data_IF_368505575485
#
_entry.id   IF_368505575485
#
_cell.length_a   1.000
_cell.length_b   1.000
_cell.length_c   1.000
_cell.angle_alpha   90.00
_cell.angle_beta   90.00
_cell.angle_gamma   90.00
#
_symmetry.space_group_name_H-M   'P 1'
#
loop_
_entity.id
_entity.type
_entity.pdbx_description
1 polymer ?
#
# COMPACT_ATOMS: atom_id res chain seq x y z
N UNK A 1 -13.51 -12.66 3.88
CA UNK A 1 -12.53 -11.88 3.44
C UNK A 1 -13.01 -10.60 3.13
N UNK A 2 -12.56 -9.50 4.31
CA UNK A 2 -13.22 -8.56 4.29
C UNK A 2 -12.17 -7.38 3.54
N UNK A 3 -12.84 -6.26 2.99
CA UNK A 3 -11.96 -5.20 2.34
C UNK A 3 -11.93 -3.78 3.40
N UNK A 4 -10.78 -3.44 4.25
CA UNK A 4 -10.22 -2.48 5.28
C UNK A 4 -9.83 -1.33 4.58
N UNK A 5 -9.60 -0.34 4.73
CA UNK A 5 -8.91 1.10 4.20
C UNK A 5 -8.39 1.96 4.97
N UNK A 6 -7.46 2.50 5.02
CA UNK A 6 -7.26 3.86 5.90
C UNK A 6 -6.03 5.08 5.05
N UNK A 7 -6.18 6.01 5.00
CA UNK A 7 -5.58 6.97 4.49
C UNK A 7 -4.50 7.65 5.46
N UNK A 8 -3.44 7.62 4.99
CA UNK A 8 -2.33 8.58 5.57
C UNK A 8 -1.79 9.93 4.84
N UNK A 9 -2.07 10.94 5.48
CA UNK A 9 -2.32 12.52 5.30
C UNK A 9 -0.27 12.34 4.47
N UNK A 10 -0.36 12.29 3.16
CA UNK A 10 0.14 12.43 2.59
C UNK A 10 0.58 13.06 1.44
N UNK A 11 1.27 14.32 1.03
CA UNK A 11 0.68 15.12 -0.12
C UNK A 11 1.27 14.31 -1.81
N UNK A 12 0.41 14.19 -2.56
CA UNK A 12 0.33 13.46 -3.91
C UNK A 12 1.45 14.14 -4.84
N UNK A 13 1.47 15.57 -4.48
CA UNK A 13 2.61 16.77 -5.31
C UNK A 13 3.71 16.67 -4.33
N UNK A 14 4.33 15.31 -3.23
CA UNK A 14 5.69 15.54 -2.78
C UNK A 14 6.71 15.42 -3.62
N UNK A 15 7.85 15.84 -3.54
CA UNK A 15 9.23 15.73 -4.36
C UNK A 15 9.50 14.41 -4.40
N UNK A 16 9.90 13.80 -5.94
CA UNK A 16 10.25 12.28 -5.70
C UNK A 16 11.25 12.02 -4.63
N UNK A 17 12.43 12.83 -4.47
CA UNK A 17 13.32 12.07 -3.06
C UNK A 17 12.47 12.28 -1.99
N UNK A 18 11.51 12.64 -1.69
CA UNK A 18 10.61 12.32 -0.35
C UNK A 18 10.07 10.81 -0.98
N UNK A 19 9.07 10.62 -1.88
CA UNK A 19 8.47 9.58 -2.32
C UNK A 19 9.64 8.09 -2.33
N UNK A 20 10.67 8.56 -2.48
CA UNK A 20 12.53 7.45 -2.55
C UNK A 20 12.09 7.10 -0.80
N UNK A 21 12.18 8.06 -0.05
CA UNK A 21 12.07 7.53 0.86
C UNK A 21 10.68 6.65 2.05
N UNK A 22 10.18 7.04 0.95
CA UNK A 22 8.17 6.55 1.45
C UNK A 22 8.54 4.76 0.96
N UNK A 23 9.17 4.75 0.01
CA UNK A 23 9.63 3.31 -0.86
C UNK A 23 10.34 2.63 -0.46
N UNK A 24 11.17 3.35 0.37
CA UNK A 24 11.99 2.46 1.34
C UNK A 24 11.42 2.00 2.32
N UNK A 25 10.56 2.78 3.19
CA UNK A 25 9.70 2.32 4.00
C UNK A 25 8.91 1.13 3.45
N UNK A 26 8.29 1.01 2.54
CA UNK A 26 7.83 -0.05 1.90
C UNK A 26 8.32 -1.58 2.25
N UNK A 27 9.86 -1.12 1.24
CA UNK A 27 10.53 -2.76 1.21
C UNK A 27 11.16 -3.26 2.45
N UNK A 28 10.93 -2.21 3.96
CA UNK A 28 11.29 -2.96 5.04
C UNK A 28 10.21 -3.81 5.97
N UNK A 29 8.70 -3.27 5.37
CA UNK A 29 7.83 -4.10 6.08
C UNK A 29 7.96 -5.21 5.77
N UNK A 30 7.00 -6.02 7.00
CA UNK A 30 6.71 -7.58 5.92
C UNK A 30 5.93 -7.39 5.52
N UNK A 31 6.25 -8.76 4.70
CA UNK A 31 5.41 -9.35 3.51
C UNK A 31 5.28 -8.36 2.39
N UNK A 32 6.66 -7.78 1.99
CA UNK A 32 6.65 -6.54 0.58
C UNK A 32 6.92 -7.83 -0.14
N UNK A 33 6.01 -7.68 -1.80
CA UNK A 33 6.08 -8.31 -2.76
C UNK A 33 6.88 -7.46 -3.65
N UNK A 34 6.87 -6.18 -4.02
CA UNK A 34 6.87 -5.32 -4.67
C UNK A 34 6.29 -4.77 -5.78
N UNK A 35 5.83 -3.88 -6.65
CA UNK A 35 4.94 -3.15 -7.61
C UNK A 35 4.54 -3.97 -8.76
N UNK A 36 3.91 -3.89 -8.82
CA UNK A 36 2.81 -4.63 -9.59
C UNK A 36 1.71 -3.37 -10.56
N UNK A 37 2.60 -3.01 -11.92
CA UNK A 37 1.33 -1.90 -12.61
C UNK A 37 1.69 -0.77 -11.77
N UNK A 38 2.97 -0.45 -11.30
CA UNK A 38 3.45 0.98 -10.46
C UNK A 38 2.62 0.73 -9.01
N UNK A 39 1.70 -0.05 -8.69
CA UNK A 39 1.00 -0.35 -7.17
C UNK A 39 1.88 -1.35 -6.37
N UNK A 40 1.95 -0.46 -4.96
CA UNK A 40 3.04 -1.28 -4.30
C UNK A 40 2.31 -2.45 -3.43
N UNK A 41 2.27 -3.53 -3.30
CA UNK A 41 2.05 -4.81 -2.72
C UNK A 41 2.64 -5.25 -1.77
N UNK A 42 2.05 -5.65 -0.46
CA UNK A 42 2.13 -7.15 0.70
C UNK A 42 1.17 -7.92 0.80
N UNK A 43 2.05 -9.15 1.02
CA UNK A 43 1.71 -10.69 0.80
C UNK A 43 0.89 -11.42 0.03
N UNK A 44 0.62 -10.28 -1.22
CA UNK A 44 0.18 -11.00 -2.39
C UNK A 44 -0.16 -10.06 -3.54
N UNK A 45 -0.36 -10.06 -4.52
CA UNK A 45 -0.54 -9.16 -5.55
C UNK A 45 -2.07 -9.54 -6.50
N UNK A 46 -2.62 -10.99 -5.85
CA UNK A 46 -3.59 -11.03 -6.63
C UNK A 46 -5.07 -10.71 -5.55
N UNK A 47 -5.72 -9.70 -6.33
CA UNK A 47 -6.42 -9.13 -5.61
C UNK A 47 -8.30 -10.11 -5.14
N UNK A 48 -8.13 -11.12 -5.26
CA UNK A 48 -9.18 -11.83 -4.72
C UNK A 48 -8.52 -13.10 -3.47
N UNK A 49 -7.40 -12.98 -3.45
CA UNK A 49 -6.65 -13.10 -2.19
C UNK A 49 -5.82 -12.27 -1.55
N UNK A 50 -5.58 -13.07 -0.04
CA UNK A 50 -5.05 -12.01 0.99
C UNK A 50 -4.25 -11.21 0.69
N UNK A 51 -3.67 -9.83 0.69
CA UNK A 51 -3.15 -8.66 -0.11
C UNK A 51 -2.98 -7.25 0.84
N UNK A 52 -2.19 -6.66 1.15
CA UNK A 52 -2.18 -4.95 1.39
C UNK A 52 -1.86 -4.36 -0.04
N UNK A 53 -1.92 -3.35 -0.31
CA UNK A 53 -1.83 -2.29 -1.43
C UNK A 53 -2.05 -0.80 -1.31
N UNK A 54 -1.30 0.00 -1.78
CA UNK A 54 -1.14 1.22 -1.49
C UNK A 54 -1.53 1.98 -3.12
N UNK A 55 -2.32 2.71 -2.73
CA UNK A 55 -2.51 4.03 -3.90
C UNK A 55 -2.37 5.46 -3.71
N UNK A 56 -1.58 6.39 -4.65
CA UNK A 56 -1.64 7.77 -4.32
C UNK A 56 -3.07 8.02 -4.43
N UNK A 57 -3.84 8.86 -3.86
CA UNK A 57 -4.59 9.70 -3.82
C UNK A 57 -4.99 11.03 -4.24
N UNK A 58 -6.04 11.60 -4.29
CA UNK A 58 -5.89 13.43 -3.87
C UNK A 58 -6.41 13.35 -2.32
N UNK A 59 -6.74 12.48 -1.92
CA UNK A 59 -6.76 12.52 -0.35
C UNK A 59 -5.80 12.18 0.52
N UNK A 60 -4.75 11.92 -0.32
CA UNK A 60 -3.52 11.13 0.41
C UNK A 60 -2.99 9.79 -0.24
N UNK A 61 -2.25 9.23 0.60
CA UNK A 61 -1.77 7.92 0.44
C UNK A 61 -3.00 6.66 1.40
N UNK A 62 -3.66 6.32 0.43
CA UNK A 62 -4.98 4.93 0.41
C UNK A 62 -3.61 3.69 0.79
N UNK A 63 -3.69 3.24 2.20
CA UNK A 63 -3.63 1.87 2.04
C UNK A 63 -4.89 1.26 2.74
N UNK A 64 -5.09 -0.17 1.13
CA UNK A 64 -6.24 -1.02 1.26
C UNK A 64 -5.75 -2.48 1.62
N UNK A 65 -6.48 -3.44 2.13
CA UNK A 65 -6.20 -4.44 2.61
C UNK A 65 -7.19 -5.25 2.45
N UNK A 66 -7.29 -6.97 1.73
CA UNK A 66 -8.15 -7.40 1.56
C UNK A 66 -7.44 -8.62 2.69
N UNK A 67 -8.29 -9.61 3.77
CA UNK A 67 -7.81 -10.51 4.80
C UNK A 67 -9.17 -10.67 5.36
N UNK A 68 -8.77 -11.60 6.27
CA UNK A 68 -10.21 -12.44 7.11
C UNK A 68 -9.62 -11.67 8.17
N UNK A 69 -11.05 -10.99 8.56
CA UNK A 69 -11.31 -10.21 10.18
C UNK A 69 -10.40 -11.61 11.42
N UNK A 70 -9.33 -10.40 12.23
CA UNK A 70 -8.44 -11.21 13.05
C UNK A 70 -9.22 -10.84 14.27
N UNK A 71 -9.68 -12.06 15.20
CA UNK A 71 -10.48 -12.42 16.00
C UNK A 71 -9.53 -11.85 17.35
#
# INVERSE_FOLDING_TARGET
MDYYETTFNLDDDMPAAAWEKVIAVYEQLPGWVGFSNGIPFWFGTNENEKHISASVEPSGLLVGAYMAEVE
#
